data_IF_367867842732
#
_entry.id   IF_367867842732
#
_cell.length_a   1.000
_cell.length_b   1.000
_cell.length_c   1.000
_cell.angle_alpha   90.00
_cell.angle_beta   90.00
_cell.angle_gamma   90.00
#
_symmetry.space_group_name_H-M   'P 1'
#
loop_
_entity.id
_entity.type
_entity.pdbx_description
1 polymer ?
#
# COMPACT_ATOMS: atom_id res chain seq x y z
N UNK A 1 -18.89 -24.11 -12.57
CA UNK A 1 -18.40 -24.04 -12.07
C UNK A 1 -17.53 -23.65 -11.59
N UNK A 2 -17.40 -23.30 -11.71
CA UNK A 2 -16.76 -22.76 -11.49
C UNK A 2 -15.94 -22.51 -10.80
N UNK A 3 -16.35 -22.77 -9.55
CA UNK A 3 -15.43 -22.24 -8.13
C UNK A 3 -14.34 -22.21 -8.82
N UNK A 4 -14.18 -23.21 -9.00
CA UNK A 4 -12.70 -23.12 -8.42
C UNK A 4 -11.92 -22.18 -9.45
N UNK A 5 -12.39 -22.07 -10.01
CA UNK A 5 -11.80 -21.33 -11.10
C UNK A 5 -11.69 -20.04 -10.36
N UNK A 6 -12.61 -19.63 -9.36
CA UNK A 6 -12.54 -19.15 -8.77
C UNK A 6 -10.63 -18.81 -8.42
N UNK A 7 -10.36 -19.75 -8.18
CA UNK A 7 -9.43 -19.75 -7.53
C UNK A 7 -8.32 -19.53 -8.25
N UNK A 8 -8.42 -20.04 -9.85
CA UNK A 8 -7.38 -20.16 -10.50
C UNK A 8 -7.05 -18.08 -10.30
N UNK A 9 -8.38 -17.92 -10.54
CA UNK A 9 -8.12 -16.22 -10.27
C UNK A 9 -7.59 -15.74 -9.43
N UNK A 10 -7.33 -16.54 -7.99
CA UNK A 10 -6.77 -15.81 -6.73
C UNK A 10 -5.23 -16.00 -7.10
N UNK A 11 -5.09 -17.36 -8.00
CA UNK A 11 -3.69 -17.50 -7.54
C UNK A 11 -3.02 -16.68 -8.98
N UNK A 12 -3.84 -16.19 -9.51
CA UNK A 12 -3.70 -15.30 -10.56
C UNK A 12 -4.09 -14.08 -11.07
N UNK A 13 -3.03 -13.35 -10.03
CA UNK A 13 -3.63 -11.89 -10.22
C UNK A 13 -4.20 -11.56 -11.40
N UNK A 14 -5.15 -10.39 -11.75
CA UNK A 14 -5.54 -10.33 -12.85
C UNK A 14 -3.78 -9.05 -13.42
N UNK A 15 -3.53 -8.68 -12.56
CA UNK A 15 -2.07 -7.83 -12.73
C UNK A 15 -0.85 -8.17 -13.38
N UNK A 16 -0.34 -8.05 -14.68
CA UNK A 16 0.56 -9.15 -15.03
C UNK A 16 2.25 -8.63 -14.40
N UNK A 17 2.09 -7.41 -13.73
CA UNK A 17 3.39 -7.20 -13.43
C UNK A 17 3.90 -7.33 -12.01
N UNK A 18 4.69 -7.77 -11.36
CA UNK A 18 5.35 -7.54 -10.64
C UNK A 18 6.39 -6.91 -9.77
N UNK A 19 6.61 -6.06 -8.39
CA UNK A 19 7.35 -5.15 -7.88
C UNK A 19 8.12 -5.90 -7.01
N UNK A 20 8.67 -5.86 -6.38
CA UNK A 20 9.05 -6.03 -4.77
C UNK A 20 10.35 -5.02 -4.88
N UNK A 21 9.96 -4.02 -3.74
CA UNK A 21 10.87 -3.34 -2.86
C UNK A 21 11.10 -3.52 -1.47
N UNK A 22 11.99 -2.98 -0.66
CA UNK A 22 12.04 -2.71 0.64
C UNK A 22 11.88 -1.18 0.94
N UNK A 23 11.18 -1.21 2.23
CA UNK A 23 11.48 0.42 2.85
C UNK A 23 11.71 0.87 4.20
N UNK A 24 11.98 1.75 4.56
CA UNK A 24 12.39 2.20 5.34
C UNK A 24 11.02 3.13 6.23
N UNK A 25 11.15 3.02 7.56
CA UNK A 25 10.53 4.37 7.94
C UNK A 25 10.89 5.52 8.53
N UNK A 26 10.99 6.36 8.45
CA UNK A 26 11.44 7.77 8.42
C UNK A 26 11.26 8.70 8.91
N UNK A 27 10.03 8.39 9.30
CA UNK A 27 9.35 9.38 10.47
C UNK A 27 8.35 8.73 11.08
N UNK A 28 7.36 8.63 12.05
CA UNK A 28 6.30 8.44 12.66
C UNK A 28 5.73 8.90 13.88
N UNK A 29 5.08 9.57 13.93
CA UNK A 29 4.82 11.04 14.61
C UNK A 29 2.55 10.69 15.02
N UNK A 30 2.97 9.76 15.96
CA UNK A 30 1.39 9.70 16.58
C UNK A 30 0.94 10.67 17.05
N UNK A 31 -0.56 11.08 17.19
CA UNK A 31 -1.45 11.47 17.97
C UNK A 31 -2.23 10.68 17.98
N UNK A 32 -2.84 10.52 19.66
CA UNK A 32 -3.54 10.27 20.01
C UNK A 32 -5.28 11.38 19.96
N UNK A 33 -6.26 10.74 19.35
CA UNK A 33 -7.36 11.78 19.29
C UNK A 33 -8.36 11.08 19.87
N UNK A 34 -8.37 9.99 20.58
CA UNK A 34 -9.58 9.20 21.07
C UNK A 34 -9.14 8.56 22.38
N UNK A 35 -9.23 9.07 23.85
CA UNK A 35 -8.68 8.57 25.06
C UNK A 35 -9.98 7.71 25.59
N UNK A 36 -10.64 6.96 25.40
CA UNK A 36 -11.81 6.57 26.58
C UNK A 36 -11.60 5.97 27.65
N UNK A 37 -12.27 5.97 28.72
CA UNK A 37 -11.79 5.61 30.02
C UNK A 37 -11.89 3.93 29.64
N UNK A 38 -12.82 3.24 29.07
CA UNK A 38 -12.97 1.89 28.89
C UNK A 38 -12.05 1.56 27.13
N UNK A 39 -11.29 0.77 26.86
CA UNK A 39 -11.28 0.44 25.88
C UNK A 39 -10.36 1.12 25.24
N UNK A 40 -9.56 0.60 23.78
CA UNK A 40 -8.13 1.08 23.11
C UNK A 40 -8.24 2.35 22.46
N UNK A 41 -7.40 3.57 22.41
CA UNK A 41 -7.15 4.64 21.98
C UNK A 41 -7.19 4.85 20.63
N UNK A 42 -7.81 5.74 20.17
CA UNK A 42 -7.22 6.09 18.50
C UNK A 42 -6.39 7.35 18.28
N UNK A 43 -5.19 6.42 17.39
CA UNK A 43 -4.21 7.21 17.33
C UNK A 43 -3.85 7.76 15.79
N UNK A 44 -3.67 8.71 15.00
CA UNK A 44 -3.28 9.07 14.26
C UNK A 44 -2.02 9.66 13.86
N UNK A 45 -1.39 8.74 12.95
CA UNK A 45 -0.21 8.68 12.49
C UNK A 45 0.48 9.37 11.43
N UNK A 46 1.45 10.45 11.60
CA UNK A 46 1.85 11.12 10.28
C UNK A 46 3.22 10.52 10.12
N UNK A 47 2.98 10.03 8.79
CA UNK A 47 4.61 8.90 8.61
C UNK A 47 5.21 9.01 7.16
N UNK A 48 6.33 8.95 6.92
CA UNK A 48 7.32 9.13 5.80
C UNK A 48 8.10 8.00 5.62
N UNK A 49 8.25 7.09 4.37
CA UNK A 49 9.21 6.21 3.97
C UNK A 49 10.10 6.88 3.02
N UNK A 50 10.67 5.82 2.82
CA UNK A 50 11.98 5.63 1.51
C UNK A 50 11.69 3.82 1.30
N UNK A 51 11.73 3.90 -0.14
CA UNK A 51 11.85 2.88 -0.89
C UNK A 51 12.73 2.32 -1.63
N UNK A 52 13.34 1.58 -1.81
CA UNK A 52 14.60 0.49 -2.64
C UNK A 52 14.24 -0.78 -3.46
N UNK A 53 14.38 -0.56 -4.33
CA UNK A 53 14.03 -1.72 -5.22
C UNK A 53 13.56 -1.61 -6.72
N UNK A 54 12.71 -2.13 -6.74
CA UNK A 54 11.72 -1.92 -7.89
C UNK A 54 10.83 -0.90 -8.40
N UNK A 55 10.83 -0.70 -6.72
CA UNK A 55 10.13 1.01 -6.31
C UNK A 55 11.00 1.60 -5.62
N UNK A 56 11.44 2.95 -6.05
CA UNK A 56 12.38 3.80 -5.33
C UNK A 56 11.60 4.92 -5.14
N UNK A 57 11.55 5.69 -4.10
CA UNK A 57 11.33 6.72 -4.02
C UNK A 57 10.98 6.98 -2.29
N UNK A 58 9.82 7.97 -2.18
CA UNK A 58 9.62 8.37 -0.72
C UNK A 58 8.08 7.98 -0.72
N UNK A 59 7.64 8.87 0.20
CA UNK A 59 6.05 8.19 0.39
C UNK A 59 5.66 9.20 2.21
N UNK A 60 4.79 10.03 2.09
CA UNK A 60 4.43 10.68 3.20
C UNK A 60 2.45 10.24 3.00
N UNK A 61 2.78 9.73 4.30
CA UNK A 61 1.03 9.18 4.53
C UNK A 61 0.33 9.73 6.05
N UNK A 62 -0.85 8.98 6.32
CA UNK A 62 -1.62 9.59 7.56
C UNK A 62 -2.07 8.12 7.87
N UNK A 63 -2.04 7.92 8.61
CA UNK A 63 -2.97 6.63 8.97
C UNK A 63 -3.70 6.49 10.43
N UNK A 64 -4.70 5.82 10.75
CA UNK A 64 -5.75 5.73 11.93
C UNK A 64 -5.54 4.37 12.24
N UNK A 65 -5.10 4.39 13.94
CA UNK A 65 -5.09 3.32 14.29
C UNK A 65 -5.51 3.11 15.87
N UNK A 66 -6.11 1.52 16.05
CA UNK A 66 -6.90 1.37 17.25
C UNK A 66 -6.14 0.72 18.00
N UNK A 67 -5.47 0.76 19.09
CA UNK A 67 -4.88 -0.53 19.94
C UNK A 67 -3.62 -0.42 20.14
N UNK A 68 -2.86 0.61 19.00
CA UNK A 68 -1.73 0.92 18.46
C UNK A 68 -0.88 0.92 19.96
N UNK A 69 -1.56 1.23 20.92
CA UNK A 69 -0.98 1.28 22.57
C UNK A 69 -0.90 -0.47 23.30
N UNK A 70 -1.70 -1.34 22.59
CA UNK A 70 -1.95 -2.86 22.84
C UNK A 70 -2.31 -3.42 21.74
N UNK A 71 -1.18 -3.68 21.51
CA UNK A 71 -1.56 -4.33 20.08
C UNK A 71 -2.19 -5.79 20.79
N UNK A 72 -1.78 -6.84 21.60
CA UNK A 72 -2.10 -7.72 22.13
C UNK A 72 -3.40 -8.17 22.27
N UNK A 73 -3.78 -6.97 22.69
CA UNK A 73 -5.41 -7.33 22.69
C UNK A 73 -5.97 -6.89 21.42
N UNK A 74 -5.71 -6.92 20.63
CA UNK A 74 -5.85 -6.89 19.26
C UNK A 74 -6.09 -5.30 18.84
N UNK A 75 -5.61 -4.75 17.25
CA UNK A 75 -5.03 -4.00 16.46
C UNK A 75 -5.93 -3.73 15.25
N UNK A 76 -6.18 -2.40 14.89
CA UNK A 76 -6.88 -2.57 13.63
C UNK A 76 -6.17 -1.13 13.10
N UNK A 77 -5.63 -0.70 12.17
CA UNK A 77 -5.27 0.31 11.09
C UNK A 77 -5.57 0.57 9.54
N UNK A 78 -5.84 1.79 9.02
CA UNK A 78 -5.80 1.89 7.66
C UNK A 78 -4.96 3.45 7.65
N UNK A 79 -3.82 2.94 6.67
CA UNK A 79 -3.11 4.04 6.05
C UNK A 79 -3.46 4.42 4.99
N UNK A 80 -3.04 5.70 4.29
CA UNK A 80 -3.21 6.08 3.27
C UNK A 80 -1.94 7.05 2.78
N UNK A 81 -1.34 6.45 1.85
CA UNK A 81 0.00 7.37 1.52
C UNK A 81 0.51 7.17 0.35
N UNK A 82 0.82 8.77 -0.08
CA UNK A 82 0.95 8.71 -1.55
C UNK A 82 3.01 8.79 -2.03
N UNK A 83 3.18 8.26 -3.03
CA UNK A 83 4.84 7.26 -3.20
C UNK A 83 4.73 8.51 -3.88
N UNK A 84 6.06 8.72 -4.35
CA UNK A 84 6.53 9.63 -5.05
C UNK A 84 7.78 9.14 -5.34
N UNK A 85 7.63 8.83 -6.58
CA UNK A 85 9.40 8.08 -7.18
C UNK A 85 9.16 7.19 -8.55
N UNK A 86 9.73 6.11 -8.46
CA UNK A 86 10.30 4.82 -10.04
C UNK A 86 9.50 4.06 -9.51
N UNK A 87 8.88 3.51 -10.64
CA UNK A 87 8.06 2.04 -10.65
C UNK A 87 8.73 1.38 -11.84
N UNK A 88 9.26 0.64 -12.09
CA UNK A 88 9.85 -0.01 -13.02
C UNK A 88 10.06 0.99 -13.93
N UNK A 89 11.14 1.53 -13.48
CA UNK A 89 10.98 3.05 -14.38
C UNK A 89 10.47 3.83 -15.12
N UNK A 90 9.34 4.20 -14.38
CA UNK A 90 8.68 5.09 -14.48
C UNK A 90 7.98 6.25 -13.55
N UNK A 91 8.26 7.10 -14.07
CA UNK A 91 8.84 8.05 -12.91
C UNK A 91 7.25 8.77 -12.69
N UNK A 92 6.59 9.12 -11.12
CA UNK A 92 5.53 9.61 -11.10
C UNK A 92 4.84 10.11 -9.86
N UNK A 93 3.74 9.99 -9.54
CA UNK A 93 3.00 9.42 -8.00
C UNK A 93 1.82 8.76 -7.99
N UNK A 94 1.64 8.08 -6.66
CA UNK A 94 0.69 7.20 -6.95
C UNK A 94 0.32 7.28 -5.98
N UNK A 95 -1.22 6.80 -4.99
CA UNK A 95 -2.02 6.66 -3.85
C UNK A 95 -1.77 5.21 -3.47
N UNK A 96 -1.42 4.88 -2.09
CA UNK A 96 -2.05 3.62 -2.00
C UNK A 96 -2.50 3.05 -0.73
N UNK A 97 -3.32 2.87 -0.57
CA UNK A 97 -4.13 2.58 0.84
C UNK A 97 -4.22 0.97 1.71
N UNK A 98 -3.80 0.70 2.57
CA UNK A 98 -3.99 -0.62 3.28
C UNK A 98 -3.94 -0.35 4.71
N UNK A 99 -3.69 -1.55 5.39
CA UNK A 99 -4.52 -1.77 6.36
C UNK A 99 -4.50 -3.15 6.84
N UNK A 100 -5.11 -3.30 8.07
CA UNK A 100 -4.93 -4.48 8.70
C UNK A 100 -5.53 -4.69 10.22
N UNK A 101 -5.96 -6.04 10.74
CA UNK A 101 -6.89 -6.36 11.87
C UNK A 101 -5.95 -7.34 12.16
N UNK A 102 -5.88 -7.35 13.64
CA UNK A 102 -4.97 -8.41 14.55
C UNK A 102 -6.15 -8.58 15.37
N UNK A 103 -6.54 -9.89 15.54
CA UNK A 103 -6.55 -10.59 16.89
C UNK A 103 -6.31 -11.72 18.00
N UNK A 104 -6.28 -11.53 19.24
CA UNK A 104 -5.81 -12.98 19.57
C UNK A 104 -6.22 -14.03 19.29
N UNK A 105 -5.47 -15.08 18.74
CA UNK A 105 -5.98 -16.31 18.61
C UNK A 105 -6.61 -16.24 16.93
N UNK A 106 -6.67 -15.76 16.24
CA UNK A 106 -7.56 -15.30 14.54
C UNK A 106 -6.43 -15.33 13.59
N UNK A 107 -6.46 -15.39 12.66
CA UNK A 107 -5.67 -14.88 11.40
C UNK A 107 -5.49 -13.88 11.03
N UNK A 108 -4.60 -12.98 11.04
CA UNK A 108 -4.22 -11.57 10.78
C UNK A 108 -4.94 -11.57 9.26
N UNK A 109 -6.05 -10.32 9.55
CA UNK A 109 -6.10 -9.94 7.71
C UNK A 109 -5.74 -8.80 7.53
N UNK A 110 -5.65 -7.97 6.06
CA UNK A 110 -4.37 -7.37 5.60
C UNK A 110 -5.47 -6.97 4.39
N UNK A 111 -4.57 -5.46 3.78
CA UNK A 111 -5.41 -5.77 2.41
C UNK A 111 -4.64 -4.03 2.12
N UNK A 112 -4.17 -3.97 0.73
CA UNK A 112 -3.78 -3.16 0.09
C UNK A 112 -3.89 -3.09 -1.27
N UNK A 113 -4.21 -1.34 -2.10
CA UNK A 113 -4.30 -1.94 -2.89
C UNK A 113 -4.08 -0.21 -3.40
N UNK A 114 -3.23 -0.13 -4.95
CA UNK A 114 -2.75 1.42 -5.58
C UNK A 114 -4.81 1.83 -5.66
N UNK A 115 -4.56 3.65 -5.64
CA UNK A 115 -6.02 3.77 -5.93
C UNK A 115 -5.69 4.00 -7.05
N UNK A 116 -7.07 3.58 -7.72
CA UNK A 116 -7.28 3.84 -9.33
C UNK A 116 -7.53 5.34 -9.45
N UNK A 117 -6.68 5.38 -10.35
CA UNK A 117 -7.18 7.19 -10.94
C UNK A 117 -6.01 8.52 -9.92
N UNK A 118 -5.09 7.19 -9.37
CA UNK A 118 -4.13 7.88 -8.35
C UNK A 118 -2.63 8.24 -8.83
N UNK A 119 -2.21 8.05 -10.26
CA UNK A 119 -1.30 7.78 -10.87
C UNK A 119 -1.05 9.11 -11.42
N UNK A 120 0.20 9.54 -11.64
CA UNK A 120 0.00 11.12 -12.36
C UNK A 120 1.31 10.07 -13.03
N UNK A 121 1.99 11.01 -13.71
CA UNK A 121 3.02 11.30 -14.87
C UNK A 121 3.13 9.92 -15.50
N UNK A 122 4.59 9.48 -15.77
CA UNK A 122 4.56 8.28 -16.32
C UNK A 122 3.75 7.23 -15.85
N UNK A 123 3.18 7.33 -14.25
CA UNK A 123 2.28 5.92 -13.58
C UNK A 123 0.91 6.40 -14.00
N UNK A 124 0.71 7.57 -14.70
CA UNK A 124 -0.68 7.28 -15.16
C UNK A 124 -1.23 6.13 -15.45
N UNK A 125 -2.79 6.17 -15.14
CA UNK A 125 -3.27 5.03 -14.99
C UNK A 125 -3.13 3.35 -14.12
N UNK A 126 -2.20 3.45 -13.04
CA UNK A 126 -1.41 2.54 -12.77
C UNK A 126 -2.73 1.77 -11.84
N UNK A 127 -2.85 0.56 -11.65
CA UNK A 127 -3.73 -0.18 -11.02
C UNK A 127 -2.92 -1.25 -10.40
N UNK A 128 -3.71 -1.81 -9.36
CA UNK A 128 -2.84 -2.74 -9.01
C UNK A 128 -2.86 -3.14 -7.19
N UNK A 129 -2.83 -4.07 -6.83
CA UNK A 129 -2.43 -4.21 -4.88
C UNK A 129 -1.31 -4.14 -4.84
N UNK A 130 -1.67 -4.16 -3.37
CA UNK A 130 -0.34 -3.66 -2.72
C UNK A 130 0.10 -5.20 -1.13
N UNK A 131 1.28 -5.33 -1.04
CA UNK A 131 0.82 -6.67 -0.09
C UNK A 131 2.58 -6.29 0.91
N UNK A 132 2.36 -6.19 2.21
CA UNK A 132 3.62 -5.62 2.99
C UNK A 132 4.13 -7.08 3.35
N UNK A 133 5.24 -7.46 3.51
CA UNK A 133 5.61 -8.89 3.85
C UNK A 133 6.78 -8.50 4.98
N UNK A 134 7.33 -9.49 5.78
CA UNK A 134 8.18 -9.30 6.41
C UNK A 134 9.49 -8.48 6.36
N UNK A 135 10.31 -8.37 7.06
CA UNK A 135 11.45 -7.47 7.00
C UNK A 135 11.45 -5.86 6.08
N UNK A 136 10.17 -5.70 6.52
CA UNK A 136 9.80 -4.27 5.54
C UNK A 136 10.09 -4.55 4.51
N UNK A 137 9.54 -5.35 3.64
CA UNK A 137 9.13 -5.85 2.49
C UNK A 137 7.52 -5.61 1.94
N UNK A 138 7.62 -4.69 0.48
CA UNK A 138 5.98 -4.75 0.02
C UNK A 138 6.30 -5.46 -1.46
N UNK A 139 5.14 -5.86 -2.01
CA UNK A 139 5.29 -6.39 -3.45
C UNK A 139 3.92 -5.63 -4.15
N UNK A 140 3.95 -5.21 -5.05
CA UNK A 140 3.26 -4.33 -5.82
C UNK A 140 2.67 -5.52 -7.13
N UNK A 141 1.36 -5.93 -6.73
CA UNK A 141 0.99 -6.15 -8.72
C UNK A 141 0.22 -5.41 -9.48
N UNK A 142 0.95 -5.12 -10.43
CA UNK A 142 0.05 -3.91 -10.96
C UNK A 142 0.24 -3.82 -12.49
N UNK A 143 -0.91 -3.36 -12.95
CA UNK A 143 -0.71 -2.89 -14.42
C UNK A 143 -1.20 -1.73 -15.38
N UNK A 144 -0.09 -1.02 -16.18
CA UNK A 144 -0.56 0.20 -17.01
C UNK A 144 -1.22 0.02 -18.00
N UNK A 145 -2.31 0.10 -17.58
CA UNK A 145 -3.14 0.82 -19.07
C UNK A 145 -2.33 0.58 -20.74
N UNK A 146 -1.83 1.67 -20.86
CA UNK A 146 -1.63 1.93 -21.83
C UNK A 146 0.04 1.13 -22.55
N UNK A 147 0.58 0.93 -21.33
CA UNK A 147 1.77 0.15 -21.43
C UNK A 147 2.60 1.74 -21.59
N UNK A 148 4.55 1.04 -21.56
CA UNK A 148 5.12 1.61 -20.82
C UNK A 148 5.58 2.90 -21.76
N UNK A 149 5.22 2.64 -23.44
CA UNK A 149 5.72 3.86 -25.10
C UNK A 149 4.68 4.29 -25.03
N UNK A 150 3.78 3.97 -24.83
CA UNK A 150 1.96 4.95 -25.06
C UNK A 150 2.14 5.81 -24.23
N UNK A 151 2.47 5.98 -22.98
CA UNK A 151 3.22 6.50 -21.68
C UNK A 151 3.75 7.75 -22.56
N UNK A 152 4.99 7.27 -23.07
CA UNK A 152 5.99 8.36 -22.45
C UNK A 152 6.12 9.16 -24.58
N UNK A 153 5.24 8.38 -25.10
CA UNK A 153 4.91 9.10 -26.38
C UNK A 153 3.91 9.93 -26.18
N UNK A 154 3.19 9.97 -25.13
CA UNK A 154 1.69 10.97 -24.48
C UNK A 154 2.71 12.31 -24.03
N UNK A 155 3.64 12.28 -23.27
CA UNK A 155 4.68 13.07 -22.82
C UNK A 155 5.27 13.80 -23.75
N UNK A 156 6.26 13.23 -24.79
CA UNK A 156 6.62 13.40 -26.07
C UNK A 156 6.07 14.45 -26.67
N UNK A 157 4.34 14.54 -27.02
CA UNK A 157 3.72 15.30 -27.66
C UNK A 157 3.25 16.25 -26.71
#
# INVERSE_FOLDING_TARGET
MSPTRGYAGDSLSPFPMIATARFDVTSWEPTVYDQPEDGPALTRVTLTKTFEGDLTGESVGEGLFCGLQTPADGAGYMVSERVTGRLGGRAGTFVMQHGGLAAPEAEPQSFGSIVPGSGTGALAGLRGTVVFGADHTITLKFEMPDGPADAESSLAT
#
